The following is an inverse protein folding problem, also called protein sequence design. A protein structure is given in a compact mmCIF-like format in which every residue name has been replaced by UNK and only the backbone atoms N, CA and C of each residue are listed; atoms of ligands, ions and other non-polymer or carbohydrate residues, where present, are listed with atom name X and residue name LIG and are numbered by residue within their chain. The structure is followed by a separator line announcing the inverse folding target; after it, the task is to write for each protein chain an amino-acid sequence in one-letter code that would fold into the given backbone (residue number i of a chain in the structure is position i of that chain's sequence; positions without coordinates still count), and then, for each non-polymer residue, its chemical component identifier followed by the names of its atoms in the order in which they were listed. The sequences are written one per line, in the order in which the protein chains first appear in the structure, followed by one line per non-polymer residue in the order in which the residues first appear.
data_IF_332437597461
#
_entry.id   IF_332437597461
#
_cell.length_a   1.000
_cell.length_b   1.000
_cell.length_c   1.000
_cell.angle_alpha   90.00
_cell.angle_beta   90.00
_cell.angle_gamma   90.00
#
_symmetry.space_group_name_H-M   'P 1'
#
loop_
_entity.id
_entity.type
_entity.pdbx_description
1 polymer ?
#
# COMPACT_ATOMS: atom_id res chain seq x y z
N UNK A 1 -39.79 41.03 -11.63
CA UNK A 1 -39.74 39.48 -10.61
C UNK A 1 -38.58 38.55 -11.16
N UNK A 2 -37.87 38.77 -10.08
CA UNK A 2 -36.52 37.83 -9.93
C UNK A 2 -36.27 36.71 -9.63
N UNK A 3 -35.39 35.66 -10.54
CA UNK A 3 -35.99 34.43 -10.26
C UNK A 3 -35.26 33.56 -9.07
N UNK A 4 -36.28 33.13 -8.46
CA UNK A 4 -36.43 31.89 -7.37
C UNK A 4 -36.13 30.56 -7.60
N UNK A 5 -36.52 30.39 -9.06
CA UNK A 5 -36.36 28.63 -9.53
C UNK A 5 -35.60 28.40 -9.73
N UNK A 6 -33.85 29.01 -9.94
CA UNK A 6 -32.69 28.44 -10.30
C UNK A 6 -31.86 28.20 -9.01
N UNK A 7 -32.08 28.42 -7.89
CA UNK A 7 -31.33 28.42 -6.83
C UNK A 7 -32.04 27.12 -6.19
N UNK A 8 -32.80 26.03 -6.33
CA UNK A 8 -33.04 25.04 -5.80
C UNK A 8 -32.61 23.88 -6.89
N UNK A 9 -32.54 24.41 -7.53
CA UNK A 9 -31.39 22.67 -8.53
C UNK A 9 -29.61 22.65 -7.94
N UNK A 10 -29.45 24.42 -7.64
CA UNK A 10 -28.27 24.58 -7.26
C UNK A 10 -27.54 24.29 -6.02
N UNK A 11 -28.82 24.19 -4.81
CA UNK A 11 -28.82 24.21 -3.39
C UNK A 11 -28.40 21.95 -3.36
N UNK A 12 -29.37 21.40 -4.12
CA UNK A 12 -29.04 20.19 -4.61
C UNK A 12 -28.24 18.92 -4.72
N UNK A 13 -27.59 20.08 -5.96
CA UNK A 13 -26.52 19.65 -6.32
C UNK A 13 -25.05 20.06 -5.49
N UNK A 14 -25.23 20.99 -4.85
CA UNK A 14 -24.03 21.12 -3.53
C UNK A 14 -23.92 20.13 -2.78
N UNK A 15 -24.91 19.78 -1.89
CA UNK A 15 -25.56 18.15 -1.22
C UNK A 15 -24.72 17.21 -1.69
N UNK A 16 -25.33 17.22 -3.16
CA UNK A 16 -24.92 15.38 -3.45
C UNK A 16 -23.21 15.62 -4.02
N UNK A 17 -22.30 17.05 -4.15
CA UNK A 17 -21.18 16.84 -4.13
C UNK A 17 -20.65 16.45 -2.58
N UNK A 18 -21.27 17.49 -2.37
CA UNK A 18 -20.40 17.00 -0.69
C UNK A 18 -20.50 15.61 0.35
N UNK A 19 -22.01 15.16 -0.17
CA UNK A 19 -21.73 13.40 0.05
C UNK A 19 -20.68 12.83 -0.45
N UNK A 20 -20.99 12.77 -1.61
CA UNK A 20 -19.90 12.18 -2.33
C UNK A 20 -18.50 12.46 -2.00
N UNK A 21 -17.93 13.88 -2.14
CA UNK A 21 -16.80 14.01 -1.23
C UNK A 21 -16.30 13.31 -0.01
N UNK A 22 -17.38 13.53 0.55
CA UNK A 22 -17.11 12.73 1.70
C UNK A 22 -16.95 11.25 1.61
N UNK A 23 -17.74 10.21 0.90
CA UNK A 23 -17.74 8.97 0.71
C UNK A 23 -16.77 8.53 -0.16
N UNK A 24 -16.01 9.69 -0.70
CA UNK A 24 -14.48 9.76 -1.25
C UNK A 24 -13.72 9.50 0.02
N UNK A 25 -13.77 10.52 0.52
CA UNK A 25 -12.68 10.57 1.52
C UNK A 25 -12.60 9.65 2.61
N UNK A 26 -13.56 9.09 2.76
CA UNK A 26 -13.97 7.35 3.71
C UNK A 26 -13.24 6.24 3.04
N UNK A 27 -13.48 5.98 1.23
CA UNK A 27 -12.32 4.86 0.76
C UNK A 27 -11.28 4.97 0.76
N UNK A 28 -11.05 6.58 0.20
CA UNK A 28 -9.23 7.05 0.71
C UNK A 28 -8.77 6.06 2.04
N UNK A 29 -9.48 6.69 3.36
CA UNK A 29 -8.82 6.28 4.42
C UNK A 29 -8.76 4.96 4.86
N UNK A 30 -10.30 3.96 3.84
CA UNK A 30 -10.09 2.27 4.01
C UNK A 30 -8.94 1.76 3.05
N UNK A 31 -8.79 2.02 2.23
CA UNK A 31 -8.16 1.71 0.74
C UNK A 31 -6.82 2.01 1.57
N UNK A 32 -5.65 3.25 2.04
CA UNK A 32 -4.45 3.64 2.46
C UNK A 32 -4.53 2.93 3.44
N UNK A 33 -5.56 2.62 4.64
CA UNK A 33 -5.01 1.61 5.74
C UNK A 33 -4.59 0.11 5.19
N UNK A 34 -5.36 -0.50 4.45
CA UNK A 34 -5.43 -1.73 4.16
C UNK A 34 -3.84 -1.93 3.05
N UNK A 35 -3.34 -1.01 2.07
CA UNK A 35 -2.65 -1.38 1.83
C UNK A 35 -1.12 -1.40 2.41
N UNK A 36 -1.48 -0.15 3.61
CA UNK A 36 -0.03 0.13 4.40
C UNK A 36 0.24 -1.45 5.17
N UNK A 37 -0.75 -2.22 5.59
CA UNK A 37 -0.34 -3.78 5.97
C UNK A 37 -0.01 -4.77 4.78
N UNK A 38 -0.62 -5.01 3.97
CA UNK A 38 -0.12 -5.46 2.53
C UNK A 38 1.44 -5.62 1.75
N UNK A 39 1.77 -4.26 2.33
CA UNK A 39 2.94 -3.72 2.02
C UNK A 39 4.28 -3.86 2.94
N UNK A 40 3.71 -4.05 4.24
CA UNK A 40 4.63 -4.24 5.05
C UNK A 40 5.06 -5.56 5.10
N UNK A 41 4.18 -6.70 5.09
CA UNK A 41 4.42 -8.09 4.65
C UNK A 41 5.14 -8.51 3.37
N UNK A 42 5.27 -7.55 2.49
CA UNK A 42 5.97 -8.00 1.44
C UNK A 42 7.76 -8.02 1.45
N UNK A 43 8.12 -6.71 2.43
CA UNK A 43 9.19 -6.39 2.24
C UNK A 43 10.14 -7.14 3.88
N UNK A 44 9.43 -7.87 4.69
CA UNK A 44 10.29 -8.46 5.26
C UNK A 44 10.75 -9.37 4.69
N UNK A 45 12.58 -9.92 5.21
CA UNK A 45 13.29 -10.51 4.47
C UNK A 45 13.59 -11.87 5.65
N UNK A 46 12.75 -11.54 7.07
CA UNK A 46 12.93 -12.42 7.85
C UNK A 46 11.26 -13.88 8.37
N UNK A 47 10.51 -12.69 8.62
CA UNK A 47 9.68 -13.38 8.72
C UNK A 47 8.81 -13.87 7.57
N UNK A 48 8.43 -12.77 6.62
CA UNK A 48 7.90 -13.41 5.34
C UNK A 48 9.02 -14.33 4.09
N UNK A 49 9.67 -13.61 4.06
CA UNK A 49 10.91 -14.52 3.06
C UNK A 49 11.31 -15.36 3.40
N UNK A 50 11.75 -15.60 4.53
CA UNK A 50 12.17 -17.20 5.54
C UNK A 50 13.57 -16.55 5.03
N UNK A 51 14.29 -15.59 4.76
CA UNK A 51 15.87 -15.14 4.70
C UNK A 51 16.21 -14.34 5.74
N UNK A 52 17.56 -14.66 5.24
CA UNK A 52 18.65 -13.73 6.10
C UNK A 52 19.30 -12.90 5.33
N UNK A 53 19.09 -11.07 6.32
CA UNK A 53 19.73 -10.25 5.65
C UNK A 53 21.79 -10.21 6.43
N UNK A 54 22.22 -10.29 4.78
CA UNK A 54 23.59 -10.72 4.45
C UNK A 54 24.30 -9.96 3.80
N UNK A 55 25.44 -9.85 3.61
CA UNK A 55 26.62 -8.75 2.87
C UNK A 55 26.37 -9.05 1.70
N UNK A 56 26.43 -10.56 1.36
CA UNK A 56 26.03 -11.28 -0.06
C UNK A 56 25.50 -13.17 0.50
N UNK A 57 25.26 -13.13 -0.72
CA UNK A 57 24.52 -14.67 -0.43
C UNK A 57 25.92 -15.55 -1.19
N UNK A 58 26.64 -16.29 -0.65
CA UNK A 58 27.72 -17.18 -0.66
C UNK A 58 27.87 -18.75 -1.40
N UNK A 59 26.09 -19.20 -1.27
CA UNK A 59 25.86 -20.28 -1.43
C UNK A 59 25.13 -20.21 -2.65
N UNK A 60 25.40 -20.97 -3.32
CA UNK A 60 24.51 -21.47 -4.80
C UNK A 60 23.02 -22.30 -5.14
N UNK A 61 22.77 -22.44 -3.79
CA UNK A 61 21.15 -23.00 -3.20
C UNK A 61 20.63 -21.52 -2.49
N UNK A 62 21.10 -20.19 -2.81
CA UNK A 62 20.96 -19.10 -2.41
C UNK A 62 20.40 -18.14 -3.00
N UNK A 63 18.91 -17.21 -3.14
CA UNK A 63 18.82 -16.03 -3.97
C UNK A 63 18.42 -15.05 -3.46
N UNK A 64 18.75 -14.08 -4.36
CA UNK A 64 18.88 -12.49 -3.53
C UNK A 64 17.84 -11.88 -3.86
N UNK A 65 16.59 -11.72 -3.10
CA UNK A 65 15.73 -10.61 -2.74
C UNK A 65 15.62 -9.56 -2.90
N UNK A 66 15.84 -8.57 -4.07
CA UNK A 66 15.77 -6.83 -3.69
C UNK A 66 14.43 -6.43 -3.25
N UNK A 67 14.97 -5.52 -2.25
CA UNK A 67 13.77 -4.55 -1.95
C UNK A 67 13.08 -4.84 -1.01
N UNK A 68 13.77 -5.68 -0.01
CA UNK A 68 13.51 -6.19 1.39
C UNK A 68 13.96 -5.03 2.78
N UNK A 69 13.24 -5.00 3.55
CA UNK A 69 14.05 -4.60 4.88
C UNK A 69 15.42 -4.83 5.15
N UNK A 70 16.12 -5.45 4.35
CA UNK A 70 17.49 -5.05 5.52
C UNK A 70 18.20 -3.96 5.49
N UNK A 71 19.19 -3.79 6.36
CA UNK A 71 19.93 -2.74 6.86
C UNK A 71 20.66 -2.52 5.80
N UNK A 72 21.12 -0.89 5.59
CA UNK A 72 22.18 -0.64 4.32
C UNK A 72 23.18 -1.18 3.82
N UNK A 73 23.49 -1.41 3.09
CA UNK A 73 24.19 -2.64 2.39
C UNK A 73 24.71 -4.17 2.80
N UNK A 74 23.06 -4.50 3.24
CA UNK A 74 22.95 -5.99 2.76
C UNK A 74 21.82 -6.30 2.27
N UNK A 75 22.08 -7.52 2.01
CA UNK A 75 20.97 -8.11 0.70
C UNK A 75 19.91 -9.09 1.23
N UNK A 76 18.71 -9.52 1.04
CA UNK A 76 18.03 -10.60 1.41
C UNK A 76 18.42 -12.24 1.12
N UNK A 77 19.03 -13.09 1.73
CA UNK A 77 19.30 -14.25 1.04
C UNK A 77 18.37 -15.31 1.49
N UNK A 78 17.73 -16.12 0.42
CA UNK A 78 16.90 -16.85 0.79
C UNK A 78 17.66 -18.36 0.19
N UNK A 79 17.27 -19.07 1.07
CA UNK A 79 17.59 -21.01 0.69
C UNK A 79 16.45 -21.48 -0.31
N UNK A 80 16.92 -21.67 -1.53
CA UNK A 80 15.90 -22.10 -2.34
C UNK A 80 15.63 -23.84 -1.69
N UNK A 81 15.27 -23.90 -0.42
CA UNK A 81 14.28 -25.39 -0.52
C UNK A 81 13.42 -25.83 -2.04
N UNK A 82 14.38 -26.34 -2.50
CA UNK A 82 13.64 -27.07 -3.77
C UNK A 82 12.12 -27.64 -3.19
N UNK A 83 10.82 -27.83 -3.86
CA UNK A 83 9.96 -27.99 -3.22
C UNK A 83 9.91 -29.44 -2.58
#
# INVERSE_FOLDING_TARGET
MRSKKSQQFALQTIVIAAILLIGLIVLIFILTGKIQVFTSGTRDCVETNRGECRTSCYDESEIVIPGTDCPEGRVCCKQIMGT
#
